data_IF_952722627151
#
_entry.id   IF_952722627151
#
_cell.length_a   1.000
_cell.length_b   1.000
_cell.length_c   1.000
_cell.angle_alpha   90.00
_cell.angle_beta   90.00
_cell.angle_gamma   90.00
#
_symmetry.space_group_name_H-M   'P 1'
#
loop_
_entity.id
_entity.type
_entity.pdbx_description
1 polymer ?
#
# COMPACT_ATOMS: atom_id res chain seq x y z
N UNK A 1 6.87 -25.08 37.62
CA UNK A 1 6.50 -26.10 36.84
C UNK A 1 6.41 -25.93 35.89
N UNK A 2 6.97 -25.49 34.73
CA UNK A 2 6.97 -24.94 33.01
C UNK A 2 6.36 -26.74 32.53
N UNK A 3 5.79 -26.75 32.49
CA UNK A 3 4.72 -27.91 31.50
C UNK A 3 5.27 -27.50 29.70
N UNK A 4 6.30 -28.84 29.25
CA UNK A 4 6.54 -28.95 27.69
C UNK A 4 5.27 -28.54 27.67
N UNK A 5 5.24 -27.96 26.56
CA UNK A 5 4.34 -27.40 25.45
C UNK A 5 4.83 -28.79 24.45
N UNK A 6 3.89 -30.18 24.34
CA UNK A 6 4.24 -30.64 23.03
C UNK A 6 2.46 -30.07 22.57
N UNK A 7 3.36 -29.72 21.22
CA UNK A 7 2.69 -29.94 19.76
C UNK A 7 2.78 -28.95 19.02
N UNK A 8 3.79 -29.40 18.03
CA UNK A 8 4.20 -28.47 16.82
C UNK A 8 3.35 -27.90 15.75
N UNK A 9 2.18 -28.23 16.24
CA UNK A 9 0.88 -27.66 14.77
C UNK A 9 1.15 -25.92 15.10
N UNK A 10 1.09 -25.50 13.36
CA UNK A 10 1.23 -24.52 13.48
C UNK A 10 0.07 -23.89 13.63
N UNK A 11 -0.36 -22.79 14.51
CA UNK A 11 -1.44 -22.37 14.52
C UNK A 11 -2.49 -22.21 13.32
N UNK A 12 -3.93 -22.42 13.14
CA UNK A 12 -4.44 -21.55 12.51
C UNK A 12 -3.87 -20.52 11.96
N UNK A 13 -3.86 -20.12 10.58
CA UNK A 13 -4.22 -18.96 10.21
C UNK A 13 -5.36 -18.00 10.43
N UNK A 14 -5.10 -16.70 11.00
CA UNK A 14 -5.69 -15.56 11.43
C UNK A 14 -5.34 -14.87 10.31
N UNK A 15 -7.03 -13.69 10.20
CA UNK A 15 -7.09 -12.38 9.35
C UNK A 15 -7.88 -11.52 9.65
N UNK A 16 -8.02 -10.40 9.06
CA UNK A 16 -8.90 -9.50 10.14
C UNK A 16 -10.41 -9.85 9.26
N UNK A 17 -11.58 -9.71 9.69
CA UNK A 17 -12.96 -9.69 8.81
C UNK A 17 -13.52 -8.42 8.94
N UNK A 18 -13.16 -7.96 10.08
CA UNK A 18 -13.93 -6.52 10.52
C UNK A 18 -12.95 -5.47 11.50
N UNK A 19 -12.90 -3.93 11.29
CA UNK A 19 -12.64 -3.24 11.85
C UNK A 19 -13.31 -2.11 12.94
N UNK A 20 -14.07 -1.86 14.05
CA UNK A 20 -14.69 -1.29 14.98
C UNK A 20 -14.23 -0.43 15.72
N UNK A 21 -14.30 1.23 15.50
CA UNK A 21 -13.69 2.33 15.97
C UNK A 21 -14.93 3.04 16.40
N UNK A 22 -14.01 3.80 17.32
CA UNK A 22 -15.18 4.91 18.48
C UNK A 22 -14.20 5.66 18.95
N UNK A 23 -14.57 7.07 18.50
CA UNK A 23 -13.73 8.31 19.50
C UNK A 23 -12.30 7.77 19.04
N UNK A 24 -11.91 7.76 18.17
CA UNK A 24 -10.44 7.59 17.76
C UNK A 24 -10.15 8.65 16.82
N UNK A 25 -9.17 9.32 17.12
CA UNK A 25 -8.76 10.94 16.69
C UNK A 25 -9.80 11.74 15.65
N UNK A 26 -9.81 11.48 14.03
CA UNK A 26 -10.88 11.99 13.58
C UNK A 26 -12.38 11.28 13.71
N UNK A 27 -12.11 10.08 13.51
CA UNK A 27 -13.30 9.09 13.86
C UNK A 27 -14.08 9.27 15.24
N UNK A 28 -14.89 10.25 15.24
CA UNK A 28 -15.98 10.49 16.50
C UNK A 28 -17.09 9.53 16.81
N UNK A 29 -18.49 9.09 15.69
CA UNK A 29 -18.91 7.77 16.39
C UNK A 29 -18.37 6.80 15.84
N UNK A 30 -18.91 5.33 16.58
CA UNK A 30 -18.87 4.30 16.07
C UNK A 30 -19.11 4.00 14.34
N UNK A 31 -17.98 3.70 13.84
CA UNK A 31 -17.74 2.88 12.45
C UNK A 31 -16.67 1.50 12.09
N UNK A 32 -17.85 0.79 11.15
CA UNK A 32 -17.64 -0.53 11.10
C UNK A 32 -16.92 -0.30 9.64
N UNK A 33 -15.80 -0.70 9.05
CA UNK A 33 -15.14 -1.16 8.44
C UNK A 33 -15.06 -3.19 7.78
N UNK A 34 -15.72 -3.31 6.69
CA UNK A 34 -15.66 -4.64 6.87
C UNK A 34 -14.29 -4.72 5.56
N UNK A 35 -13.53 -5.86 6.16
CA UNK A 35 -12.73 -6.35 5.18
C UNK A 35 -12.49 -7.44 4.99
N UNK A 36 -14.12 -7.79 4.68
CA UNK A 36 -14.24 -9.15 3.87
C UNK A 36 -14.34 -8.62 2.20
N UNK A 37 -14.32 -10.07 1.58
CA UNK A 37 -14.64 -9.55 0.16
C UNK A 37 -16.26 -9.91 -0.20
N UNK A 38 -16.81 -9.76 0.37
CA UNK A 38 -18.71 -9.86 0.44
C UNK A 38 -19.19 -11.25 0.72
N UNK A 39 -17.86 -12.16 0.79
CA UNK A 39 -18.73 -13.61 0.90
C UNK A 39 -18.72 -13.96 1.98
N UNK A 40 -18.36 -13.35 3.16
CA UNK A 40 -17.43 -13.42 4.41
C UNK A 40 -16.40 -14.12 4.76
N UNK A 41 -15.41 -14.25 3.58
CA UNK A 41 -13.95 -14.49 3.72
C UNK A 41 -13.57 -13.42 3.55
N UNK A 42 -12.16 -13.01 4.22
CA UNK A 42 -10.89 -12.32 4.35
C UNK A 42 -10.80 -11.69 2.93
N UNK A 43 -11.09 -9.74 2.34
CA UNK A 43 -10.01 -9.73 1.13
C UNK A 43 -8.98 -9.55 0.88
N UNK A 44 -8.38 -10.05 0.34
CA UNK A 44 -7.23 -10.41 0.07
C UNK A 44 -6.57 -8.71 -0.37
N UNK A 45 -7.30 -7.95 -1.03
CA UNK A 45 -6.70 -6.68 -1.05
C UNK A 45 -8.14 -5.50 -0.19
N UNK A 46 -7.60 -4.62 0.63
CA UNK A 46 -8.68 -3.77 1.19
C UNK A 46 -7.62 -2.38 0.94
N UNK A 47 -7.87 -1.49 0.25
CA UNK A 47 -7.53 0.13 -0.38
C UNK A 47 -8.28 0.32 0.12
N UNK A 48 -7.71 1.88 1.47
CA UNK A 48 -7.86 2.98 2.35
C UNK A 48 -7.51 3.53 1.11
N UNK A 49 -8.77 4.71 0.45
CA UNK A 49 -8.38 5.85 0.03
C UNK A 49 -9.13 6.97 0.81
N UNK A 50 -8.53 8.62 0.47
CA UNK A 50 -8.99 9.90 1.34
C UNK A 50 -7.86 11.02 1.26
N UNK A 51 -8.36 12.20 1.47
CA UNK A 51 -7.49 13.34 1.81
C UNK A 51 -6.12 12.76 2.62
N UNK A 52 -5.36 13.99 2.60
CA UNK A 52 -4.58 13.88 4.01
C UNK A 52 -5.24 14.45 5.33
N UNK A 53 -4.84 13.55 6.18
CA UNK A 53 -5.20 13.57 7.59
C UNK A 53 -6.88 13.53 8.04
N UNK A 54 -6.89 12.88 6.56
CA UNK A 54 -8.14 11.71 6.94
C UNK A 54 -8.34 10.44 8.06
N UNK A 55 -7.06 10.60 7.99
CA UNK A 55 -6.95 9.13 9.11
C UNK A 55 -6.40 7.97 8.47
N UNK A 56 -6.09 7.93 7.13
CA UNK A 56 -5.78 6.25 6.37
C UNK A 56 -4.72 5.66 7.62
N UNK A 57 -3.42 6.47 7.87
CA UNK A 57 -2.30 5.68 9.20
C UNK A 57 -3.35 5.66 9.92
N UNK A 58 -3.93 5.78 10.66
CA UNK A 58 -4.93 6.08 11.89
C UNK A 58 -5.29 4.51 11.90
N UNK A 59 -5.79 4.12 10.99
CA UNK A 59 -6.72 2.80 10.78
C UNK A 59 -5.80 1.48 10.67
N UNK A 60 -4.72 1.68 10.06
CA UNK A 60 -3.62 1.00 9.67
C UNK A 60 -3.04 0.75 10.78
N UNK A 61 -2.86 2.07 11.78
CA UNK A 61 -2.61 1.82 13.44
C UNK A 61 -2.98 1.29 14.05
N UNK A 62 -4.36 1.61 13.73
CA UNK A 62 -5.02 0.56 14.78
C UNK A 62 -5.09 -0.88 14.73
N UNK A 63 -5.26 -1.20 13.58
CA UNK A 63 -5.12 -2.69 12.99
C UNK A 63 -3.77 -3.42 13.66
N UNK A 64 -2.58 -2.64 13.11
CA UNK A 64 -1.10 -2.83 13.74
C UNK A 64 -0.88 -3.33 15.20
N UNK A 65 -1.60 -2.56 15.99
CA UNK A 65 -1.90 -2.80 17.46
C UNK A 65 -2.63 -4.25 18.11
N UNK A 66 -3.02 -5.16 16.98
CA UNK A 66 -3.18 -6.38 17.64
C UNK A 66 -2.01 -7.40 16.88
N UNK A 67 -0.79 -6.40 16.32
CA UNK A 67 0.28 -7.54 16.75
C UNK A 67 0.56 -7.61 17.98
N UNK A 68 0.52 -8.90 19.00
CA UNK A 68 0.46 -8.82 20.36
C UNK A 68 2.21 -9.40 20.83
N UNK A 69 3.24 -9.76 19.28
CA UNK A 69 4.48 -9.15 19.91
C UNK A 69 5.26 -8.26 19.75
N UNK A 70 4.96 -6.89 19.73
CA UNK A 70 5.01 -5.60 19.87
C UNK A 70 4.87 -5.02 20.89
N UNK A 71 4.04 -5.86 21.92
CA UNK A 71 3.88 -5.80 23.45
C UNK A 71 4.61 -6.26 24.75
N UNK A 72 5.39 -7.76 24.38
CA UNK A 72 5.30 -8.34 25.69
C UNK A 72 7.24 -8.49 25.03
N UNK A 73 7.53 -7.15 26.12
CA UNK A 73 9.04 -7.01 26.94
C UNK A 73 8.45 -6.04 28.05
N UNK A 74 8.76 -7.04 29.37
CA UNK A 74 8.26 -6.47 30.56
C UNK A 74 9.59 -5.74 31.31
N UNK A 75 10.45 -5.96 30.93
CA UNK A 75 11.68 -5.58 31.05
C UNK A 75 12.69 -4.39 30.60
N UNK A 76 12.39 -3.61 29.82
CA UNK A 76 12.60 -2.16 29.67
C UNK A 76 12.15 -1.02 29.98
N UNK A 77 12.78 -0.83 31.57
CA UNK A 77 12.36 0.78 31.68
C UNK A 77 13.03 1.39 30.95
N UNK A 78 12.17 1.73 29.95
CA UNK A 78 11.77 2.70 29.31
C UNK A 78 10.80 4.16 29.78
N UNK A 79 10.98 5.27 29.42
CA UNK A 79 9.70 6.07 29.40
C UNK A 79 8.75 6.41 28.89
N UNK A 80 8.39 4.81 27.75
CA UNK A 80 7.70 4.68 27.06
C UNK A 80 6.02 4.73 27.95
N UNK A 81 5.09 5.97 27.51
CA UNK A 81 4.22 6.16 27.47
C UNK A 81 3.43 4.83 27.67
N UNK A 82 2.74 4.65 28.77
CA UNK A 82 1.48 3.48 28.75
C UNK A 82 0.83 4.45 27.27
N UNK A 83 0.47 2.94 26.77
CA UNK A 83 -0.20 3.53 25.85
C UNK A 83 -1.82 2.76 26.49
N UNK A 84 -3.05 3.71 26.81
CA UNK A 84 -3.93 3.66 27.33
C UNK A 84 -4.57 2.65 26.48
N UNK A 85 -5.37 1.80 27.81
CA UNK A 85 -5.80 0.62 26.69
C UNK A 85 -7.28 1.19 26.38
N UNK A 86 -7.36 1.25 24.90
CA UNK A 86 -8.09 2.32 24.38
C UNK A 86 -9.45 1.13 23.97
N UNK A 87 -10.12 1.36 24.56
CA UNK A 87 -11.73 0.20 24.38
C UNK A 87 -12.75 0.46 23.45
N UNK A 88 -12.19 1.56 22.73
CA UNK A 88 -12.65 1.94 21.40
C UNK A 88 -12.64 0.94 20.32
N UNK A 89 -11.20 0.41 20.25
CA UNK A 89 -10.83 -0.48 18.83
C UNK A 89 -11.34 -1.44 19.31
N UNK A 90 -11.99 -2.11 18.12
CA UNK A 90 -12.67 -3.32 18.19
C UNK A 90 -12.66 -3.88 16.82
N UNK A 91 -11.82 -5.19 17.10
CA UNK A 91 -11.93 -6.21 15.90
C UNK A 91 -12.57 -7.26 15.31
N UNK A 92 -12.95 -8.64 14.23
CA UNK A 92 -12.89 -9.60 14.23
C UNK A 92 -12.49 -10.05 13.74
N UNK A 93 -11.54 -11.34 14.02
CA UNK A 93 -10.69 -11.99 13.73
C UNK A 93 -11.57 -13.24 12.96
N UNK A 94 -11.37 -13.77 11.65
CA UNK A 94 -11.65 -15.06 10.65
C UNK A 94 -10.67 -16.22 11.09
N UNK A 95 -10.36 -17.08 11.87
CA UNK A 95 -9.85 -18.07 11.80
C UNK A 95 -10.20 -19.31 11.04
N UNK A 96 -9.13 -20.23 10.44
CA UNK A 96 -9.76 -20.95 9.22
C UNK A 96 -10.08 -22.22 9.51
N UNK A 97 -10.27 -22.32 10.73
CA UNK A 97 -10.73 -23.90 11.26
C UNK A 97 -11.90 -23.84 12.68
N UNK A 98 -11.88 -22.96 13.46
CA UNK A 98 -12.70 -22.58 14.39
C UNK A 98 -13.23 -21.33 14.40
N UNK A 99 -13.96 -20.81 13.41
CA UNK A 99 -15.26 -19.81 13.14
C UNK A 99 -14.91 -18.37 13.33
N UNK A 100 -15.34 -16.93 13.55
CA UNK A 100 -15.32 -15.98 14.16
C UNK A 100 -15.23 -15.53 15.16
N UNK A 101 -14.07 -14.93 15.63
CA UNK A 101 -13.73 -14.36 16.97
C UNK A 101 -13.95 -12.68 17.27
N UNK A 102 -14.53 -12.31 18.15
CA UNK A 102 -14.68 -10.95 18.59
C UNK A 102 -13.81 -10.57 20.10
N UNK A 103 -12.86 -10.15 19.40
CA UNK A 103 -12.20 -9.09 20.50
C UNK A 103 -12.73 -7.70 21.06
N UNK A 104 -13.22 -7.65 22.10
CA UNK A 104 -12.91 -6.69 22.91
C UNK A 104 -12.21 -6.02 23.60
N UNK A 105 -10.72 -7.06 24.07
CA UNK A 105 -10.12 -6.79 24.88
C UNK A 105 -8.94 -7.06 24.77
N UNK A 106 -7.33 -6.88 25.14
CA UNK A 106 -6.63 -7.56 25.37
C UNK A 106 -5.97 -9.01 25.87
N UNK A 107 -6.57 -9.80 25.75
CA UNK A 107 -6.50 -11.06 26.28
C UNK A 107 -5.77 -12.12 25.24
N UNK A 108 -4.67 -12.61 25.85
CA UNK A 108 -3.78 -13.49 25.32
C UNK A 108 -4.58 -14.63 25.18
N UNK A 109 -5.23 -15.30 24.11
CA UNK A 109 -5.73 -16.58 23.69
C UNK A 109 -4.50 -17.54 22.97
N UNK A 110 -4.42 -18.77 23.32
CA UNK A 110 -3.52 -19.37 22.39
C UNK A 110 -3.75 -19.38 20.43
N UNK A 111 -5.33 -19.46 20.75
CA UNK A 111 -5.58 -19.47 19.23
C UNK A 111 -5.70 -18.23 18.55
N UNK A 112 -5.13 -16.88 19.07
CA UNK A 112 -4.64 -16.16 17.90
C UNK A 112 -3.00 -16.11 17.81
N UNK A 113 -2.22 -16.71 18.02
CA UNK A 113 -0.82 -17.40 17.62
C UNK A 113 -0.39 -17.25 16.34
N UNK A 114 -1.83 -17.53 15.97
CA UNK A 114 -2.16 -17.85 14.03
C UNK A 114 -1.69 -16.50 13.38
N UNK A 115 -2.07 -15.28 14.21
CA UNK A 115 -2.14 -13.73 13.69
C UNK A 115 -0.68 -13.09 13.51
N UNK A 116 -0.48 -13.01 11.89
CA UNK A 116 0.71 -12.22 11.71
C UNK A 116 0.83 -11.46 11.28
N UNK A 117 0.92 -10.19 11.61
CA UNK A 117 0.79 -9.02 11.26
C UNK A 117 2.15 -8.21 11.25
N UNK A 118 2.51 -7.58 9.42
CA UNK A 118 3.46 -7.09 9.28
C UNK A 118 3.17 -5.63 8.74
N UNK A 119 3.87 -4.43 9.40
CA UNK A 119 3.36 -3.17 8.87
C UNK A 119 4.60 -2.11 8.71
N UNK A 120 4.41 -1.88 7.20
CA UNK A 120 5.05 -1.02 6.70
C UNK A 120 4.43 0.74 6.70
N UNK A 121 5.38 1.47 7.03
CA UNK A 121 4.97 2.87 6.92
C UNK A 121 5.28 3.66 5.96
N UNK A 122 5.24 5.18 5.76
CA UNK A 122 5.47 6.26 4.71
C UNK A 122 7.52 5.96 4.95
N UNK A 123 8.32 5.96 6.05
CA UNK A 123 9.30 6.15 5.42
C UNK A 123 9.91 5.17 4.65
N UNK A 124 9.71 3.66 4.66
CA UNK A 124 10.43 2.87 4.42
C UNK A 124 11.99 2.43 4.11
N UNK A 125 12.23 3.17 4.91
CA UNK A 125 14.09 3.30 4.62
C UNK A 125 14.95 2.30 5.39
N UNK A 126 15.88 1.82 4.58
CA UNK A 126 16.99 0.61 4.24
C UNK A 126 17.54 1.09 4.74
N UNK A 127 17.62 0.38 6.47
CA UNK A 127 18.93 0.20 7.55
C UNK A 127 20.44 -0.37 6.62
N UNK A 128 21.24 0.64 7.03
CA UNK A 128 23.11 1.12 6.55
C UNK A 128 24.03 0.34 7.27
N UNK A 129 23.41 -0.09 8.83
CA UNK A 129 24.06 -0.88 9.84
C UNK A 129 24.58 -2.38 9.21
N UNK A 130 25.32 -2.68 10.27
CA UNK A 130 25.16 -4.43 10.26
C UNK A 130 24.07 -5.34 10.57
N UNK A 131 23.70 -5.88 10.22
CA UNK A 131 22.52 -7.27 10.49
C UNK A 131 22.53 -8.08 11.75
N UNK A 132 24.08 -7.37 12.77
CA UNK A 132 24.11 -8.44 13.44
C UNK A 132 24.04 -7.11 14.71
N UNK A 133 23.91 -5.80 14.54
CA UNK A 133 24.00 -4.88 15.40
C UNK A 133 22.33 -4.46 15.76
N UNK A 134 21.50 -4.65 14.86
CA UNK A 134 20.10 -4.34 15.18
C UNK A 134 19.02 -4.88 14.83
N UNK A 135 18.32 -6.02 15.42
CA UNK A 135 17.28 -6.69 15.00
C UNK A 135 16.47 -5.94 15.40
N UNK A 136 15.41 -5.26 14.55
CA UNK A 136 13.91 -4.64 14.33
C UNK A 136 13.48 -5.72 15.35
N UNK A 137 12.73 -5.56 16.30
CA UNK A 137 11.94 -6.76 17.08
C UNK A 137 10.65 -6.86 16.91
N UNK A 138 10.27 -5.78 16.28
CA UNK A 138 8.78 -5.56 15.92
C UNK A 138 8.55 -5.32 14.58
N UNK A 139 7.81 -6.27 14.10
CA UNK A 139 7.71 -5.79 12.55
C UNK A 139 6.55 -5.35 12.06
N UNK A 140 6.00 -4.13 12.69
CA UNK A 140 4.97 -3.28 12.66
C UNK A 140 5.38 -2.14 12.98
N UNK A 141 6.08 -1.40 13.45
CA UNK A 141 7.45 -0.53 14.03
C UNK A 141 7.07 0.79 13.21
N UNK A 142 7.68 0.64 11.85
CA UNK A 142 7.29 1.88 11.31
C UNK A 142 6.60 2.35 10.54
N UNK A 143 5.04 1.57 10.91
CA UNK A 143 3.78 1.97 11.21
C UNK A 143 3.75 3.49 12.15
N UNK A 144 4.56 3.55 13.21
CA UNK A 144 4.60 4.18 14.27
C UNK A 144 5.70 5.02 14.35
N UNK A 145 6.85 5.24 13.44
CA UNK A 145 7.75 6.08 13.68
C UNK A 145 8.60 5.83 12.14
N UNK A 146 8.63 7.24 11.81
CA UNK A 146 9.44 7.50 10.63
C UNK A 146 11.02 7.44 10.59
N UNK A 147 11.68 7.29 12.03
CA UNK A 147 12.70 6.94 12.08
C UNK A 147 13.23 5.22 12.36
N UNK A 148 12.33 4.57 12.09
CA UNK A 148 12.18 3.04 12.37
C UNK A 148 12.93 2.78 10.90
N UNK A 149 13.94 1.93 10.48
CA UNK A 149 14.39 1.80 9.52
C UNK A 149 14.23 0.21 9.27
N UNK A 150 13.65 -0.18 7.71
CA UNK A 150 13.86 -2.09 7.72
C UNK A 150 14.92 -2.46 7.35
N UNK A 151 15.46 -3.65 7.40
CA UNK A 151 16.87 -4.32 7.66
C UNK A 151 17.61 -3.79 6.42
N UNK A 152 18.82 -4.17 6.23
CA UNK A 152 19.70 -3.47 5.27
C UNK A 152 19.63 -4.72 4.64
N UNK A 153 18.71 -4.85 3.53
CA UNK A 153 18.48 -5.76 2.30
C UNK A 153 19.36 -6.49 1.36
N UNK A 154 20.53 -5.38 0.93
CA UNK A 154 21.89 -5.46 0.70
C UNK A 154 22.56 -6.82 1.58
N UNK A 155 22.45 -6.30 2.66
CA UNK A 155 23.80 -7.45 3.68
C UNK A 155 22.73 -8.07 3.80
N UNK A 156 21.65 -8.40 4.07
CA UNK A 156 20.89 -10.26 4.40
C UNK A 156 21.30 -10.64 2.89
N UNK A 157 21.07 -10.06 1.63
CA UNK A 157 21.36 -10.08 0.25
C UNK A 157 22.70 -11.44 0.23
N UNK A 158 23.39 -10.71 0.71
CA UNK A 158 25.04 -11.20 0.49
C UNK A 158 25.23 -11.70 1.42
N UNK A 159 24.71 -12.09 2.74
CA UNK A 159 25.02 -12.80 3.69
C UNK A 159 24.17 -14.13 3.21
N UNK A 160 23.08 -14.04 2.50
CA UNK A 160 22.31 -15.01 1.93
C UNK A 160 23.25 -16.14 0.83
N UNK A 161 23.64 -15.01 0.14
CA UNK A 161 25.03 -15.77 -1.03
C UNK A 161 26.00 -16.34 -0.17
N UNK A 162 26.54 -15.52 0.73
CA UNK A 162 27.59 -16.60 1.88
C UNK A 162 27.17 -17.91 1.92
N UNK A 163 26.14 -17.57 2.77
CA UNK A 163 25.67 -18.88 3.50
C UNK A 163 25.29 -20.21 2.06
N UNK A 164 24.92 -19.97 0.71
CA UNK A 164 24.64 -20.63 -0.30
C UNK A 164 26.14 -21.36 -0.78
N UNK A 165 26.86 -20.30 -0.45
CA UNK A 165 28.55 -20.82 -1.26
C UNK A 165 29.00 -21.91 0.08
N UNK A 166 29.01 -21.52 1.36
CA UNK A 166 29.01 -22.36 2.55
C UNK A 166 27.87 -23.84 2.13
N UNK A 167 27.10 -23.98 1.57
CA UNK A 167 26.35 -25.34 1.10
C UNK A 167 25.40 -25.26 2.19
N UNK A 168 24.82 -24.40 2.35
CA UNK A 168 23.29 -24.44 3.24
C UNK A 168 22.32 -24.17 2.10
N UNK A 169 21.75 -25.81 1.84
CA UNK A 169 20.44 -25.99 1.25
C UNK A 169 19.49 -24.78 1.19
N UNK A 170 18.93 -24.25 2.64
CA UNK A 170 18.00 -23.23 3.02
C UNK A 170 18.53 -22.12 2.46
N UNK A 171 19.47 -21.87 2.45
CA UNK A 171 20.01 -20.39 1.84
C UNK A 171 20.01 -20.71 0.42
N UNK A 172 19.90 -21.22 -0.41
CA UNK A 172 19.82 -21.69 -1.88
C UNK A 172 18.95 -21.27 -1.94
N UNK A 173 17.75 -22.22 -1.34
CA UNK A 173 16.02 -21.53 -2.11
C UNK A 173 15.61 -20.50 -1.48
N UNK A 174 16.08 -20.25 -0.78
CA UNK A 174 15.84 -18.62 -0.17
C UNK A 174 16.11 -17.80 -1.16
N UNK A 175 17.25 -17.62 -1.56
CA UNK A 175 17.88 -16.83 -2.22
C UNK A 175 17.11 -16.81 -4.08
N UNK A 176 17.42 -18.16 -4.24
CA UNK A 176 16.48 -18.36 -5.63
C UNK A 176 14.95 -18.04 -5.76
N UNK A 177 14.01 -17.82 -4.64
CA UNK A 177 12.87 -17.34 -4.55
C UNK A 177 12.83 -15.86 -4.56
N UNK A 178 13.39 -15.10 -3.27
CA UNK A 178 13.91 -13.91 -3.31
C UNK A 178 14.26 -13.30 -4.67
N UNK A 179 15.06 -13.67 -5.74
CA UNK A 179 15.63 -13.35 -7.00
C UNK A 179 14.81 -13.74 -8.04
N UNK A 180 13.90 -14.32 -8.16
CA UNK A 180 12.51 -14.94 -8.29
C UNK A 180 11.61 -13.31 -8.32
N UNK A 181 11.13 -12.39 -7.23
CA UNK A 181 10.23 -11.65 -6.14
C UNK A 181 10.86 -10.52 -7.00
N UNK A 182 11.89 -10.08 -7.24
CA UNK A 182 13.51 -8.90 -7.48
C UNK A 182 13.61 -8.99 -9.00
N UNK A 183 13.22 -9.88 -9.47
CA UNK A 183 13.26 -9.69 -11.27
C UNK A 183 12.30 -10.19 -12.10
N UNK A 184 10.78 -10.22 -11.13
CA UNK A 184 10.00 -11.20 -11.81
C UNK A 184 8.24 -10.02 -12.28
N UNK A 185 9.36 -8.68 -12.28
CA UNK A 185 8.67 -7.42 -13.07
C UNK A 185 8.07 -6.32 -11.43
N UNK A 186 8.34 -6.55 -10.50
CA UNK A 186 8.51 -5.68 -9.17
C UNK A 186 8.89 -4.42 -9.53
N UNK A 187 10.20 -4.43 -10.58
CA UNK A 187 11.41 -3.76 -10.55
C UNK A 187 11.25 -3.85 -11.65
N UNK A 188 10.95 -2.55 -12.63
CA UNK A 188 10.60 -2.41 -14.10
C UNK A 188 11.30 -2.71 -14.91
N UNK A 189 12.84 -2.27 -14.94
CA UNK A 189 13.98 -2.44 -15.68
C UNK A 189 14.79 -3.40 -15.19
N UNK A 190 14.52 -3.99 -14.47
CA UNK A 190 15.57 -5.24 -13.24
C UNK A 190 15.27 -6.23 -14.28
N UNK A 191 16.12 -7.13 -14.82
CA UNK A 191 15.96 -8.41 -15.50
C UNK A 191 17.11 -9.20 -14.69
N UNK A 192 17.92 -9.24 -14.05
CA UNK A 192 18.95 -10.13 -13.09
C UNK A 192 19.55 -9.31 -12.04
N UNK A 193 20.05 -9.71 -11.14
CA UNK A 193 20.92 -9.16 -10.42
C UNK A 193 22.10 -10.52 -9.66
N UNK A 194 23.57 -10.02 -9.15
CA UNK A 194 24.68 -10.27 -8.71
C UNK A 194 25.21 -9.95 -7.74
N UNK A 195 26.18 -10.96 -7.17
CA UNK A 195 27.08 -10.30 -6.01
C UNK A 195 28.05 -10.18 -6.66
N UNK A 196 28.86 -8.76 -6.36
CA UNK A 196 30.18 -8.44 -7.20
C UNK A 196 30.89 -8.23 -5.62
N UNK A 197 32.44 -8.36 -5.75
CA UNK A 197 33.47 -8.29 -4.64
C UNK A 197 34.80 -7.58 -5.56
N UNK A 198 34.86 -6.22 -4.81
CA UNK A 198 36.13 -5.34 -5.37
C UNK A 198 37.64 -6.22 -5.00
N UNK A 199 38.31 -5.99 -5.64
CA UNK A 199 39.94 -6.46 -5.08
C UNK A 199 40.21 -5.24 -3.67
N UNK A 200 39.04 -4.59 -3.26
CA UNK A 200 39.68 -4.10 -2.10
C UNK A 200 38.63 -4.77 -0.73
N UNK A 201 38.08 -6.10 -1.03
CA UNK A 201 37.19 -6.69 -0.66
C UNK A 201 35.80 -6.47 -0.03
N UNK A 202 35.26 -4.90 -0.94
CA UNK A 202 34.42 -4.54 -0.54
C UNK A 202 33.04 -5.72 -1.65
N UNK A 203 31.59 -6.22 -0.70
CA UNK A 203 31.14 -6.80 -1.39
C UNK A 203 29.44 -6.21 -1.91
N UNK A 204 28.77 -5.88 -2.65
CA UNK A 204 27.90 -5.24 -2.85
C UNK A 204 26.62 -5.94 -4.32
N UNK A 205 25.55 -5.68 -4.49
CA UNK A 205 24.19 -5.80 -5.45
C UNK A 205 24.70 -5.35 -6.42
N UNK A 206 24.91 -5.78 -7.36
CA UNK A 206 24.52 -4.86 -8.76
C UNK A 206 23.26 -5.92 -9.17
N UNK A 207 22.49 -4.72 -10.13
CA UNK A 207 21.07 -4.82 -10.37
C UNK A 207 21.13 -4.62 -11.83
N UNK A 208 20.89 -5.86 -12.88
CA UNK A 208 21.01 -5.54 -14.44
C UNK A 208 19.79 -4.93 -14.85
N UNK A 209 20.47 -3.72 -15.59
CA UNK A 209 19.03 -3.03 -16.20
C UNK A 209 19.57 -2.90 -17.39
N UNK A 210 18.13 -2.61 -18.21
CA UNK A 210 18.13 -1.84 -19.42
C UNK A 210 19.57 -1.51 -19.92
N UNK A 211 19.95 -0.31 -19.01
CA UNK A 211 20.86 0.63 -19.35
C UNK A 211 22.20 0.15 -18.41
N UNK A 212 22.33 -1.04 -18.30
CA UNK A 212 23.50 -1.56 -17.63
C UNK A 212 23.73 -2.20 -16.04
N UNK A 213 24.00 -2.50 -15.94
CA UNK A 213 24.73 -2.59 -14.12
C UNK A 213 24.76 -1.35 -12.99
N UNK A 214 23.62 -1.55 -12.21
CA UNK A 214 23.94 -0.61 -11.20
C UNK A 214 23.81 -1.04 -9.61
N UNK A 215 24.47 -0.16 -8.66
CA UNK A 215 24.14 -0.67 -7.40
C UNK A 215 22.65 -0.62 -6.62
N UNK A 216 22.20 -0.84 -5.54
CA UNK A 216 21.30 -0.79 -4.66
C UNK A 216 21.13 0.47 -4.43
N UNK A 217 22.00 1.22 -4.10
CA UNK A 217 22.55 2.78 -3.62
C UNK A 217 22.23 3.80 -5.02
N UNK A 218 22.21 3.41 -5.69
CA UNK A 218 22.59 4.10 -7.14
C UNK A 218 20.94 4.00 -7.84
N UNK A 219 20.45 2.86 -7.57
CA UNK A 219 19.10 2.80 -7.88
C UNK A 219 18.44 4.13 -7.45
N UNK A 220 17.06 4.31 -8.41
CA UNK A 220 16.08 5.39 -7.66
C UNK A 220 15.20 5.25 -6.14
N UNK A 221 14.97 6.36 -5.66
CA UNK A 221 14.95 6.01 -4.10
C UNK A 221 13.27 5.12 -4.41
N UNK A 222 12.62 5.16 -5.04
CA UNK A 222 11.39 3.88 -5.37
C UNK A 222 11.61 2.71 -5.37
N UNK A 223 12.98 2.63 -6.04
CA UNK A 223 13.45 0.77 -6.61
C UNK A 223 14.14 0.49 -4.80
N UNK A 224 14.64 1.51 -4.62
CA UNK A 224 15.14 0.97 -3.11
C UNK A 224 14.28 1.06 -1.53
N UNK A 225 13.43 1.79 -1.94
CA UNK A 225 12.01 1.85 -1.15
C UNK A 225 11.85 0.26 -1.47
N UNK A 226 10.70 -0.16 -2.81
CA UNK A 226 10.85 -1.73 -2.94
C UNK A 226 11.41 -2.60 -2.25
N UNK A 227 12.78 -2.46 -2.97
CA UNK A 227 13.75 -4.22 -2.28
C UNK A 227 13.39 -4.04 -0.82
N UNK A 228 13.80 -2.78 -0.24
CA UNK A 228 13.62 -2.62 1.71
C UNK A 228 12.71 -3.60 1.97
N UNK A 229 11.17 -3.11 1.77
CA UNK A 229 10.29 -3.36 2.29
C UNK A 229 9.92 -4.87 1.92
N UNK A 230 10.12 -5.69 0.46
CA UNK A 230 10.23 -6.53 -0.14
C UNK A 230 10.85 -7.85 0.23
N UNK A 231 12.51 -7.45 0.81
CA UNK A 231 13.26 -8.06 1.24
C UNK A 231 12.95 -8.17 2.60
N UNK A 232 12.44 -7.36 3.49
CA UNK A 232 12.06 -7.21 4.61
C UNK A 232 10.81 -8.33 5.07
N UNK A 233 10.01 -8.43 4.04
CA UNK A 233 8.55 -9.35 3.88
C UNK A 233 9.13 -10.64 3.73
N UNK A 234 10.10 -10.76 2.79
CA UNK A 234 10.28 -11.93 2.70
C UNK A 234 11.30 -13.28 3.81
N UNK A 235 12.40 -12.16 4.31
CA UNK A 235 13.31 -12.60 5.31
C UNK A 235 12.35 -12.92 6.33
N UNK A 236 11.30 -12.56 7.08
CA UNK A 236 10.61 -12.20 8.28
C UNK A 236 9.06 -13.80 8.09
N UNK A 237 8.71 -13.76 6.41
CA UNK A 237 8.03 -15.10 6.06
C UNK A 237 9.28 -16.26 6.07
N UNK A 238 10.14 -16.41 5.50
CA UNK A 238 11.12 -17.37 5.67
C UNK A 238 11.57 -16.82 6.76
N UNK A 239 11.69 -16.97 8.20
CA UNK A 239 12.09 -16.83 9.69
C UNK A 239 10.71 -17.54 10.17
N UNK A 240 9.63 -17.08 9.67
CA UNK A 240 8.08 -17.96 10.14
C UNK A 240 7.98 -19.10 9.72
N UNK A 241 8.41 -19.22 8.29
CA UNK A 241 8.05 -20.72 8.22
C UNK A 241 8.87 -21.44 7.20
N UNK A 242 9.90 -21.85 8.48
CA UNK A 242 11.14 -22.18 7.95
C UNK A 242 10.62 -23.83 6.92
N UNK A 243 9.78 -24.83 7.59
CA UNK A 243 9.90 -25.60 7.24
C UNK A 243 8.85 -25.77 5.68
N UNK A 244 8.22 -24.79 5.20
CA UNK A 244 7.70 -24.77 4.31
C UNK A 244 8.24 -24.48 2.97
N UNK A 245 7.77 -24.74 1.94
CA UNK A 245 8.68 -25.20 0.45
C UNK A 245 8.26 -23.83 -0.36
N UNK A 246 7.09 -23.05 -0.33
CA UNK A 246 7.16 -21.77 -0.04
C UNK A 246 6.72 -21.20 0.84
N UNK A 247 7.46 -20.51 1.68
CA UNK A 247 7.14 -19.10 2.74
C UNK A 247 6.59 -18.08 2.37
N UNK A 248 6.75 -18.04 1.29
CA UNK A 248 6.50 -16.46 0.56
C UNK A 248 4.47 -16.77 0.18
N UNK A 249 4.10 -17.67 -0.04
CA UNK A 249 2.84 -18.04 -0.15
C UNK A 249 1.95 -18.68 1.13
N UNK A 250 3.20 -19.00 2.21
CA UNK A 250 1.77 -19.32 3.37
C UNK A 250 0.99 -17.75 3.91
N UNK A 251 0.45 -17.98 5.14
CA UNK A 251 -0.64 -16.75 5.72
C UNK A 251 0.26 -15.58 6.19
N UNK A 252 -0.43 -14.87 6.21
CA UNK A 252 0.07 -13.14 6.81
C UNK A 252 -0.62 -12.13 6.66
N UNK A 253 -0.71 -10.58 7.36
CA UNK A 253 -1.64 -9.87 7.03
C UNK A 253 -0.33 -8.63 6.68
N UNK A 254 -0.48 -7.90 6.19
CA UNK A 254 0.61 -6.94 5.74
C UNK A 254 -0.21 -5.53 5.24
N UNK A 255 0.20 -4.85 6.33
CA UNK A 255 -0.19 -3.38 6.43
C UNK A 255 0.87 -2.30 5.96
N UNK A 256 0.44 -1.72 4.66
CA UNK A 256 0.96 -0.68 4.01
C UNK A 256 0.77 0.90 3.79
N UNK A 257 1.46 1.95 4.54
CA UNK A 257 1.14 3.46 3.84
C UNK A 257 1.43 3.56 3.08
N UNK A 258 1.05 4.51 2.08
CA UNK A 258 0.88 4.87 1.06
C UNK A 258 1.55 3.81 0.09
N UNK A 259 1.25 2.83 -0.17
CA UNK A 259 1.69 1.54 -1.32
C UNK A 259 2.04 2.81 -2.33
N UNK A 260 1.88 3.15 -3.01
CA UNK A 260 2.12 4.62 -4.62
C UNK A 260 3.08 5.04 -4.33
N UNK A 261 3.62 5.16 -3.26
CA UNK A 261 3.91 6.51 -2.31
C UNK A 261 5.78 6.07 -3.46
N UNK A 262 6.17 7.16 -4.17
CA UNK A 262 7.54 6.66 -4.76
C UNK A 262 7.31 5.83 -5.93
N UNK A 263 6.41 5.11 -6.83
CA UNK A 263 6.32 4.38 -7.72
C UNK A 263 5.87 5.48 -8.60
N UNK A 264 6.66 5.06 -9.64
CA UNK A 264 6.59 5.34 -11.70
C UNK A 264 4.67 4.98 -11.34
N UNK A 265 4.15 5.91 -12.46
CA UNK A 265 2.42 5.04 -12.41
C UNK A 265 2.64 4.00 -13.43
N UNK A 266 2.98 3.61 -14.09
CA UNK A 266 3.09 1.86 -15.21
C UNK A 266 3.41 1.46 -13.44
N UNK A 267 4.22 1.00 -12.29
CA UNK A 267 4.52 0.45 -11.20
C UNK A 267 3.49 0.21 -10.53
N UNK A 268 2.30 1.24 -10.26
CA UNK A 268 1.78 1.81 -9.21
C UNK A 268 0.20 0.94 -10.14
N UNK A 269 -0.02 0.70 -11.44
CA UNK A 269 -0.56 -0.06 -12.09
C UNK A 269 0.07 -1.54 -11.89
N UNK A 270 0.39 -1.72 -11.42
CA UNK A 270 1.14 -3.35 -11.98
C UNK A 270 1.43 -3.75 -10.31
N UNK A 271 1.61 -2.74 -9.49
CA UNK A 271 1.96 -4.05 -7.96
C UNK A 271 1.01 -4.51 -7.37
N UNK A 272 -0.23 -4.22 -7.53
CA UNK A 272 -1.51 -5.70 -6.96
C UNK A 272 -0.95 -6.34 -7.50
N UNK A 273 -1.32 -6.43 -8.73
CA UNK A 273 -1.21 -8.03 -9.74
C UNK A 273 0.20 -8.54 -9.06
N UNK A 274 1.20 -7.70 -9.05
CA UNK A 274 2.42 -8.53 -8.64
C UNK A 274 2.37 -9.33 -7.50
N UNK A 275 1.96 -8.38 -6.74
CA UNK A 275 2.10 -8.89 -5.16
C UNK A 275 1.12 -9.62 -4.65
N UNK A 276 0.05 -10.19 -5.47
CA UNK A 276 -0.51 -10.61 -5.54
C UNK A 276 -0.22 -12.51 -6.01
N UNK A 277 0.59 -12.14 -6.94
CA UNK A 277 1.42 -13.63 -7.64
C UNK A 277 2.62 -14.32 -6.43
N UNK A 278 3.02 -13.07 -5.88
CA UNK A 278 3.89 -13.64 -4.97
C UNK A 278 3.52 -13.78 -3.56
N UNK A 279 2.47 -13.42 -3.45
CA UNK A 279 2.18 -13.50 -1.75
C UNK A 279 0.47 -14.10 -1.67
N UNK A 280 0.46 -15.43 -1.95
CA UNK A 280 -1.19 -15.35 -2.42
C UNK A 280 -2.29 -16.02 -1.44
N UNK A 281 -1.44 -15.69 -0.38
CA UNK A 281 -2.17 -15.82 1.16
C UNK A 281 -2.02 -14.88 1.86
N UNK A 282 -1.62 -13.53 1.72
CA UNK A 282 -1.55 -12.43 2.25
C UNK A 282 -2.91 -11.63 2.13
N UNK A 283 -3.17 -11.20 3.04
CA UNK A 283 -4.30 -10.12 3.61
C UNK A 283 -3.33 -8.91 3.27
N UNK A 284 -3.82 -8.00 2.25
CA UNK A 284 -3.32 -6.59 1.61
C UNK A 284 -4.08 -6.02 2.49
N UNK A 285 -3.74 -4.85 3.43
CA UNK A 285 -4.64 -3.79 3.79
C UNK A 285 -3.54 -2.43 3.66
N UNK A 286 -3.81 -1.63 2.69
CA UNK A 286 -3.09 -0.66 2.68
C UNK A 286 -3.90 0.98 2.46
N UNK A 287 -2.72 2.12 2.17
CA UNK A 287 -3.36 3.02 2.19
C UNK A 287 -2.71 4.04 0.74
N UNK A 288 -3.21 4.67 -0.02
CA UNK A 288 -3.05 5.35 -0.99
C UNK A 288 -3.62 6.85 -1.78
N UNK A 289 -2.90 7.18 -2.61
CA UNK A 289 -3.71 8.45 -2.81
C UNK A 289 -3.71 8.46 -4.29
N UNK A 290 -3.32 7.13 -5.04
CA UNK A 290 -2.74 7.28 -6.72
C UNK A 290 -4.69 6.20 -7.15
N UNK A 291 -5.41 7.02 -8.32
CA UNK A 291 -6.35 6.36 -8.77
C UNK A 291 -5.83 5.16 -9.81
N UNK A 292 -4.37 4.99 -10.57
CA UNK A 292 -4.04 4.45 -10.83
C UNK A 292 -4.15 2.51 -9.93
N UNK A 293 -3.73 3.26 -8.71
CA UNK A 293 -3.79 1.58 -7.89
C UNK A 293 -5.09 1.10 -7.99
N UNK A 294 -6.44 1.77 -7.95
CA UNK A 294 -7.69 1.25 -7.76
C UNK A 294 -8.27 1.22 -8.98
N UNK A 295 -7.79 1.61 -10.20
CA UNK A 295 -8.21 1.13 -11.88
C UNK A 295 -7.77 0.26 -12.05
N UNK A 296 -5.87 0.03 -11.88
CA UNK A 296 -5.88 -1.36 -11.79
C UNK A 296 -6.05 -2.65 -11.02
N UNK A 297 -6.77 -2.78 -10.33
CA UNK A 297 -6.89 -3.67 -9.11
C UNK A 297 -7.87 -4.50 -9.50
N UNK A 298 -7.97 -5.82 -9.21
CA UNK A 298 -9.10 -6.64 -9.75
C UNK A 298 -9.74 -7.24 -8.13
N UNK A 299 -10.91 -7.44 -8.02
CA UNK A 299 -11.50 -8.08 -6.32
C UNK A 299 -10.70 -7.48 -5.51
N UNK A 300 -10.93 -5.38 -5.23
CA UNK A 300 -10.51 -5.22 -4.47
C UNK A 300 -11.99 -5.05 -3.57
N UNK A 301 -11.69 -4.78 -2.08
CA UNK A 301 -12.63 -3.97 -1.19
C UNK A 301 -12.22 -2.83 -1.09
N UNK A 302 -12.80 -1.69 -1.61
CA UNK A 302 -12.65 0.03 -1.10
C UNK A 302 -12.72 0.45 0.26
N UNK A 303 -12.18 1.32 0.53
CA UNK A 303 -12.05 1.78 1.84
C UNK A 303 -12.56 3.29 1.38
N UNK A 304 -13.39 4.49 1.66
CA UNK A 304 -13.56 5.62 1.49
C UNK A 304 -13.85 6.36 2.73
N UNK A 305 -12.64 7.12 2.65
CA UNK A 305 -12.39 8.38 4.34
C UNK A 305 -12.75 9.81 3.44
N UNK A 306 -14.05 10.24 4.10
CA UNK A 306 -14.77 11.19 3.44
C UNK A 306 -14.82 12.28 4.80
N UNK A 307 -14.40 13.22 4.44
CA UNK A 307 -14.61 14.73 5.64
C UNK A 307 -15.69 15.35 5.62
N UNK A 308 -16.26 15.26 6.76
CA UNK A 308 -17.25 16.12 7.21
C UNK A 308 -16.14 17.11 7.84
N UNK A 309 -17.22 18.48 8.35
CA UNK A 309 -17.11 19.21 8.97
C UNK A 309 -15.73 19.13 10.16
N UNK A 310 -16.60 18.07 11.06
CA UNK A 310 -15.32 18.19 12.10
C UNK A 310 -15.54 16.66 12.55
N UNK A 311 -15.44 15.76 11.72
CA UNK A 311 -14.77 14.50 11.36
C UNK A 311 -14.54 13.66 10.53
N UNK A 312 -14.39 12.44 10.33
CA UNK A 312 -14.28 11.66 9.19
C UNK A 312 -15.51 10.61 9.15
N UNK A 313 -16.02 9.81 7.92
CA UNK A 313 -16.87 9.10 7.18
C UNK A 313 -16.09 8.31 7.24
N UNK A 314 -16.49 6.97 7.18
CA UNK A 314 -16.22 5.38 6.51
C UNK A 314 -17.16 5.24 5.41
N UNK A 315 -16.91 5.26 3.76
CA UNK A 315 -17.82 4.68 3.26
C UNK A 315 -17.50 3.50 1.90
N UNK A 316 -17.80 2.95 2.07
CA UNK A 316 -17.32 1.12 1.25
C UNK A 316 -18.68 1.04 0.56
N UNK A 317 -18.14 0.98 -1.01
CA UNK A 317 -18.57 0.56 -2.74
C UNK A 317 -18.76 -0.54 -2.55
N UNK A 318 -20.13 -0.93 -2.86
CA UNK A 318 -20.49 -2.25 -2.98
C UNK A 318 -19.76 -2.73 -4.44
N UNK A 319 -19.10 -1.90 -5.02
CA UNK A 319 -17.83 -2.43 -6.31
C UNK A 319 -16.72 -3.14 -6.22
N UNK A 320 -16.38 -4.24 -6.56
CA UNK A 320 -15.38 -4.90 -6.24
C UNK A 320 -14.03 -5.06 -7.32
N UNK A 321 -14.54 -3.94 -8.21
CA UNK A 321 -13.14 -3.48 -10.01
C UNK A 321 -14.09 -2.17 -10.44
N UNK A 322 -12.96 -1.63 -10.47
CA UNK A 322 -12.74 -0.43 -11.29
C UNK A 322 -12.04 -0.01 -12.62
N UNK A 323 -12.02 -1.55 -13.26
CA UNK A 323 -10.54 -1.56 -14.42
C UNK A 323 -11.61 -0.75 -15.37
N UNK A 324 -12.79 -0.68 -15.50
CA UNK A 324 -13.31 0.09 -16.76
C UNK A 324 -13.23 1.07 -16.49
N UNK A 325 -12.98 1.75 -15.21
CA UNK A 325 -13.23 3.38 -14.89
C UNK A 325 -12.07 4.46 -15.88
N UNK A 326 -12.43 5.81 -15.80
CA UNK A 326 -11.57 6.17 -16.00
C UNK A 326 -10.96 6.68 -14.91
N UNK A 327 -9.65 7.26 -15.04
CA UNK A 327 -8.98 8.29 -14.01
C UNK A 327 -9.58 9.11 -13.51
N UNK A 328 -10.48 10.52 -14.38
CA UNK A 328 -11.28 11.43 -13.78
C UNK A 328 -12.57 10.81 -13.08
N UNK A 329 -12.98 9.78 -13.67
CA UNK A 329 -14.50 8.95 -12.73
C UNK A 329 -13.75 8.55 -11.54
N UNK A 330 -12.51 7.80 -10.99
CA UNK A 330 -12.14 7.19 -10.15
C UNK A 330 -11.93 8.71 -9.66
N UNK A 331 -11.48 10.16 -9.73
CA UNK A 331 -10.89 11.07 -9.10
C UNK A 331 -12.14 12.02 -8.50
N UNK A 332 -13.20 11.50 -9.58
CA UNK A 332 -14.26 12.91 -8.37
C UNK A 332 -15.48 11.53 -8.14
N UNK A 333 -15.86 10.09 -8.56
CA UNK A 333 -16.61 9.51 -7.40
C UNK A 333 -16.05 9.12 -6.51
N UNK A 334 -14.75 8.69 -6.40
CA UNK A 334 -14.17 8.13 -4.91
C UNK A 334 -13.21 9.01 -4.45
N UNK A 335 -12.58 9.82 -4.93
CA UNK A 335 -11.78 10.59 -4.04
C UNK A 335 -12.37 12.16 -4.05
N UNK A 336 -13.55 12.77 -4.35
CA UNK A 336 -13.88 13.79 -4.18
C UNK A 336 -13.31 14.76 -4.91
N UNK A 337 -12.30 14.98 -5.65
CA UNK A 337 -11.90 15.93 -6.38
C UNK A 337 -12.96 16.79 -7.38
N UNK A 338 -14.09 16.09 -7.81
CA UNK A 338 -14.83 17.02 -8.70
C UNK A 338 -14.05 18.22 -9.68
N UNK A 339 -14.60 19.19 -9.83
CA UNK A 339 -13.90 20.23 -10.44
C UNK A 339 -12.70 20.16 -10.51
N UNK A 340 -12.22 20.01 -9.06
CA UNK A 340 -10.61 21.03 -8.50
C UNK A 340 -9.60 19.76 -9.83
N UNK A 341 -9.75 18.56 -10.32
CA UNK A 341 -9.27 17.71 -11.38
C UNK A 341 -8.67 18.80 -13.00
N UNK A 342 -9.24 20.54 -12.62
CA UNK A 342 -9.26 21.19 -13.45
C UNK A 342 -8.30 22.69 -13.03
N UNK A 343 -7.56 22.80 -14.06
CA UNK A 343 -7.39 24.64 -13.23
C UNK A 343 -8.39 25.81 -13.42
N UNK A 344 -8.41 26.50 -12.33
CA UNK A 344 -9.30 27.93 -12.11
C UNK A 344 -9.16 28.73 -13.46
N UNK A 345 -8.18 28.51 -13.65
CA UNK A 345 -8.14 29.55 -15.36
C UNK A 345 -9.65 29.06 -16.17
N UNK A 346 -8.86 27.41 -16.44
CA UNK A 346 -10.07 26.52 -17.15
C UNK A 346 -11.40 26.82 -17.11
N UNK A 347 -11.33 26.58 -15.79
CA UNK A 347 -13.14 26.43 -15.67
C UNK A 347 -13.44 27.77 -15.42
N UNK A 348 -13.05 28.86 -15.38
CA UNK A 348 -13.14 30.50 -15.18
C UNK A 348 -13.82 30.62 -16.78
N UNK A 349 -12.78 30.35 -17.78
CA UNK A 349 -13.19 30.39 -19.41
C UNK A 349 -14.18 29.59 -19.91
N UNK A 350 -14.30 28.45 -19.30
CA UNK A 350 -15.87 27.60 -19.80
C UNK A 350 -17.09 28.56 -19.06
N UNK A 351 -17.05 28.58 -17.79
CA UNK A 351 -17.84 29.56 -17.05
C UNK A 351 -18.58 30.59 -18.33
N UNK A 352 -17.10 31.37 -18.64
CA UNK A 352 -17.53 32.66 -19.43
C UNK A 352 -17.77 32.34 -20.71
N UNK A 353 -17.57 30.85 -21.39
CA UNK A 353 -17.98 29.96 -22.39
C UNK A 353 -19.14 29.87 -22.58
N UNK A 354 -19.77 29.71 -21.99
CA UNK A 354 -20.88 29.11 -21.45
C UNK A 354 -22.36 29.96 -21.33
N UNK A 355 -21.72 31.06 -20.05
CA UNK A 355 -22.73 32.16 -20.05
C UNK A 355 -22.88 33.29 -20.92
N UNK A 356 -21.74 33.26 -22.42
CA UNK A 356 -21.51 33.72 -23.69
C UNK A 356 -22.75 33.00 -24.72
N UNK A 357 -22.38 31.85 -24.74
CA UNK A 357 -23.82 31.10 -25.75
C UNK A 357 -24.94 30.74 -24.87
N UNK A 358 -25.26 30.67 -23.62
CA UNK A 358 -26.77 31.25 -23.10
C UNK A 358 -27.53 32.80 -23.35
N UNK A 359 -26.79 33.48 -23.73
CA UNK A 359 -26.40 35.14 -24.20
C UNK A 359 -26.75 35.13 -25.71
N UNK A 360 -26.26 34.32 -26.53
CA UNK A 360 -26.31 34.33 -27.61
C UNK A 360 -24.95 35.60 -27.90
N UNK A 361 -24.60 35.62 -27.14
CA UNK A 361 -23.18 37.52 -27.16
C UNK A 361 -21.69 36.38 -28.23
N UNK A 362 -21.96 36.11 -29.68
CA UNK A 362 -21.06 35.48 -30.11
C UNK A 362 -19.55 36.70 -30.12
N UNK A 363 -19.75 37.78 -29.39
CA UNK A 363 -17.80 38.73 -29.17
C UNK A 363 -17.42 37.90 -28.34
N UNK A 364 -17.71 37.38 -27.19
CA UNK A 364 -17.79 37.18 -25.79
C UNK A 364 -17.32 35.60 -25.96
N UNK A 365 -18.18 34.86 -26.34
CA UNK A 365 -17.67 33.58 -26.69
C UNK A 365 -16.59 32.92 -27.47
N UNK A 366 -16.63 34.09 -28.52
CA UNK A 366 -15.33 33.99 -29.44
C UNK A 366 -14.35 34.12 -28.78
N UNK A 367 -14.29 35.21 -28.02
CA UNK A 367 -13.04 36.03 -27.08
C UNK A 367 -12.74 34.39 -26.22
N UNK A 368 -13.34 34.01 -25.24
CA UNK A 368 -13.25 32.74 -24.43
C UNK A 368 -13.33 31.64 -24.76
N UNK A 369 -13.43 31.15 -26.05
CA UNK A 369 -13.05 29.97 -27.12
C UNK A 369 -11.49 30.59 -27.46
N UNK A 370 -11.29 31.37 -27.91
CA UNK A 370 -9.58 31.83 -28.26
C UNK A 370 -8.98 31.31 -27.40
N UNK A 371 -9.12 32.14 -25.81
CA UNK A 371 -8.19 31.27 -24.93
C UNK A 371 -8.11 30.09 -24.50
N UNK A 372 -9.57 29.72 -24.44
CA UNK A 372 -9.70 28.17 -24.76
C UNK A 372 -8.81 27.13 -25.48
N UNK A 373 -8.51 27.51 -26.67
CA UNK A 373 -7.94 26.66 -27.52
C UNK A 373 -6.85 26.79 -27.67
N UNK A 374 -5.87 27.98 -27.00
CA UNK A 374 -4.47 28.03 -26.86
C UNK A 374 -3.79 27.25 -25.90
N UNK A 375 -5.07 26.90 -24.80
CA UNK A 375 -4.53 26.03 -23.12
C UNK A 375 -5.34 24.43 -23.54
N UNK A 376 -6.31 24.35 -24.65
CA UNK A 376 -6.55 22.58 -24.95
C UNK A 376 -5.62 21.95 -25.77
N UNK A 377 -5.90 20.60 -25.37
CA UNK A 377 -4.80 19.88 -26.20
C UNK A 377 -4.97 19.80 -27.73
N UNK A 378 -4.64 19.78 -28.48
CA UNK A 378 -4.47 19.83 -30.00
C UNK A 378 -5.67 18.81 -30.48
N UNK A 379 -5.34 17.71 -30.22
CA UNK A 379 -6.86 16.36 -30.14
C UNK A 379 -7.66 16.28 -29.13
N UNK A 380 -7.39 17.21 -28.09
CA UNK A 380 -8.91 16.81 -27.80
C UNK A 380 -10.39 16.96 -27.73
N UNK A 381 -11.07 16.20 -27.57
CA UNK A 381 -12.61 16.13 -27.82
C UNK A 381 -12.95 17.57 -27.35
N UNK A 382 -12.96 17.86 -26.37
CA UNK A 382 -13.36 19.12 -25.94
C UNK A 382 -13.14 20.27 -26.69
N UNK A 383 -12.08 20.28 -27.36
CA UNK A 383 -11.60 21.07 -28.17
C UNK A 383 -12.40 21.51 -29.66
N UNK A 384 -12.75 19.96 -29.89
CA UNK A 384 -14.01 20.18 -31.17
C UNK A 384 -15.39 20.18 -30.53
N UNK A 385 -15.88 19.83 -29.25
CA UNK A 385 -17.33 19.95 -28.62
C UNK A 385 -17.01 21.67 -28.87
N UNK A 386 -16.29 22.18 -28.42
CA UNK A 386 -16.30 23.84 -28.31
C UNK A 386 -16.01 24.46 -29.55
N UNK A 387 -15.40 24.13 -30.41
CA UNK A 387 -15.44 24.18 -32.11
C UNK A 387 -16.64 24.26 -32.92
N UNK A 388 -17.43 23.30 -32.42
CA UNK A 388 -19.02 23.19 -33.00
C UNK A 388 -19.84 23.86 -32.12
N UNK A 389 -19.45 23.99 -31.19
CA UNK A 389 -20.93 25.23 -30.26
C UNK A 389 -20.65 26.47 -30.41
N UNK A 390 -19.28 26.96 -31.06
CA UNK A 390 -19.12 28.53 -31.37
C UNK A 390 -19.69 28.45 -32.76
N UNK A 391 -19.64 27.28 -33.75
CA UNK A 391 -19.87 27.47 -35.14
C UNK A 391 -21.40 27.80 -35.16
N UNK A 392 -22.43 26.87 -34.44
CA UNK A 392 -23.43 27.77 -34.01
C UNK A 392 -23.99 28.78 -33.89
N UNK A 393 -23.50 29.88 -33.25
CA UNK A 393 -23.24 30.98 -32.82
C UNK A 393 -23.00 32.52 -34.03
N UNK A 394 -22.54 31.66 -35.17
CA UNK A 394 -21.76 32.38 -36.01
C UNK A 394 -22.78 32.91 -36.66
N UNK A 395 -23.07 34.17 -36.60
CA UNK A 395 -24.31 34.63 -37.90
C UNK A 395 -24.21 34.07 -39.22
N UNK A 396 -25.59 33.77 -39.77
CA UNK A 396 -25.37 33.38 -41.19
C UNK A 396 -24.98 34.34 -42.39
N UNK A 397 -23.37 33.96 -42.63
CA UNK A 397 -23.44 34.88 -43.83
C UNK A 397 -24.00 35.04 -44.73
N UNK A 398 -25.04 36.28 -45.04
CA UNK A 398 -26.03 36.46 -46.32
C UNK A 398 -25.13 36.78 -47.53
#
# INVERSE_FOLDING_TARGET
MRQKMANNATPPPAYFKTLTIENVKCFKAEQTIDLSDGNGKPAQWTIILGDNNTGKTTLLRCLARFDFRTFINPRENSSEKKISHDESIKSHLLIKESGTWKFKDRFWDEKIAGLIIYGYGTARRMDTSSLSEKENKYATSSLFSDDMTLINAEEWLLQTDYAVKNGVKAAASRLAKIKQVLTSGILPDVTDFRFTTTKDLKSFVEFKTDYGSVRLNELGYGYQSMVAWVVDLAKRLFERYPESENPLAEPSIVLVDEIDLHLHPEWQRKIIQFLTAQFPSTQFIVSSHSPLIVQSANNINLVLLEKQSDHVTIRQPNLTTYQGWTIEEILNELMDLGEKTLSDNYLALIKQFDEALDKEDYAKAKAAYDELDKILHPESSQRKLLRIQMSSLMPETV
#
